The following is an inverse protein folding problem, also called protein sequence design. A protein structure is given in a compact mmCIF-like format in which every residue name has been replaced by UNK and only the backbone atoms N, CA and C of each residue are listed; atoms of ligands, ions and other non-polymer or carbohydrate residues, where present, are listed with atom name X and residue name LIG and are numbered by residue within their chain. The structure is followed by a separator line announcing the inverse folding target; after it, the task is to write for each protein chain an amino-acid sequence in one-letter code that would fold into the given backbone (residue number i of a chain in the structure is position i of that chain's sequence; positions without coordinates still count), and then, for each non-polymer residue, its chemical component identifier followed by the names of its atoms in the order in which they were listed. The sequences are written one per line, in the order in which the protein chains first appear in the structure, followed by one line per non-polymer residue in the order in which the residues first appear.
data_IF_582859734441
#
_entry.id   IF_582859734441
#
_cell.length_a   1.000
_cell.length_b   1.000
_cell.length_c   1.000
_cell.angle_alpha   90.00
_cell.angle_beta   90.00
_cell.angle_gamma   90.00
#
_symmetry.space_group_name_H-M   'P 1'
#
loop_
_entity.id
_entity.type
_entity.pdbx_description
1 polymer ?
#
# COMPACT_ATOMS: atom_id res chain seq x y z
N UNK A 1 -2.59 19.59 -10.62
CA UNK A 1 -2.12 18.43 -11.66
C UNK A 1 -0.70 17.71 -11.52
N UNK A 2 -0.96 16.77 -10.25
CA UNK A 2 -0.01 15.87 -9.85
C UNK A 2 0.07 14.67 -10.88
N UNK A 3 1.01 14.56 -11.23
CA UNK A 3 1.43 13.26 -12.85
C UNK A 3 1.22 11.88 -11.85
N UNK A 4 0.25 10.87 -11.88
CA UNK A 4 0.12 9.64 -11.20
C UNK A 4 1.85 8.83 -11.71
N UNK A 5 2.98 9.08 -10.98
CA UNK A 5 3.95 8.34 -11.05
C UNK A 5 3.74 6.90 -10.48
N UNK A 6 3.52 6.18 -11.53
CA UNK A 6 3.29 4.74 -11.52
C UNK A 6 4.91 3.87 -11.47
N UNK A 7 5.13 3.80 -10.66
CA UNK A 7 6.25 2.99 -11.37
C UNK A 7 6.02 1.46 -11.22
N UNK A 8 5.28 0.95 -12.39
CA UNK A 8 5.51 -0.66 -12.31
C UNK A 8 6.59 -0.87 -12.83
N UNK A 9 7.82 -2.36 -11.98
CA UNK A 9 8.82 -3.21 -12.05
C UNK A 9 8.12 -4.68 -11.75
N UNK A 10 8.50 -5.36 -12.68
CA UNK A 10 8.48 -6.80 -12.19
C UNK A 10 10.00 -7.01 -11.56
N UNK A 11 9.43 -7.47 -10.40
CA UNK A 11 10.66 -7.31 -9.53
C UNK A 11 10.28 -8.81 -9.06
N UNK A 12 11.14 -9.76 -8.37
CA UNK A 12 11.00 -11.28 -7.78
C UNK A 12 11.01 -10.80 -6.28
N UNK A 13 10.22 -11.34 -5.64
CA UNK A 13 10.28 -11.32 -4.09
C UNK A 13 11.29 -11.04 -3.25
N UNK A 14 11.96 -11.92 -3.69
CA UNK A 14 13.56 -12.04 -2.90
C UNK A 14 14.20 -11.11 -3.09
N UNK A 15 14.09 -10.64 -4.40
CA UNK A 15 14.74 -9.30 -4.90
C UNK A 15 14.51 -8.05 -4.81
N UNK A 16 12.86 -8.48 -4.44
CA UNK A 16 12.07 -7.21 -3.36
C UNK A 16 12.87 -6.50 -2.22
N UNK A 17 12.89 -7.70 -1.81
CA UNK A 17 13.33 -7.76 -0.02
C UNK A 17 14.70 -6.47 -0.01
N UNK A 18 15.56 -7.06 -0.63
CA UNK A 18 16.75 -6.36 -0.62
C UNK A 18 16.60 -5.03 -1.51
N UNK A 19 15.96 -5.07 -2.39
CA UNK A 19 15.86 -3.77 -3.39
C UNK A 19 14.94 -2.87 -2.54
N UNK A 20 14.34 -3.03 -1.58
CA UNK A 20 12.78 -2.57 -1.14
C UNK A 20 13.83 -0.96 0.06
N UNK A 21 14.61 -1.42 0.78
CA UNK A 21 15.09 -0.77 1.67
C UNK A 21 15.82 0.34 0.29
N UNK A 22 16.78 0.09 -0.72
CA UNK A 22 16.82 1.44 -1.54
C UNK A 22 16.02 1.82 -2.83
N UNK A 23 14.82 1.43 -2.82
CA UNK A 23 13.85 1.99 -3.35
C UNK A 23 12.79 3.24 -2.34
N UNK A 24 12.86 2.56 -1.11
CA UNK A 24 12.38 3.56 -0.24
C UNK A 24 12.93 5.00 0.15
N UNK A 25 14.58 4.69 0.24
CA UNK A 25 15.26 6.04 0.24
C UNK A 25 15.21 7.29 -0.90
N UNK A 26 14.64 7.05 -1.72
CA UNK A 26 14.12 7.91 -2.58
C UNK A 26 12.21 8.48 -2.80
N UNK A 27 12.22 8.08 -1.16
CA UNK A 27 10.17 8.30 -1.58
C UNK A 27 10.29 9.34 -0.14
N UNK A 28 9.24 9.84 -0.72
CA UNK A 28 8.67 11.22 -0.21
C UNK A 28 7.92 10.76 1.31
N UNK A 29 7.91 11.31 2.07
CA UNK A 29 7.52 11.47 3.46
C UNK A 29 5.52 11.57 3.15
N UNK A 30 5.31 10.13 3.93
CA UNK A 30 3.52 9.67 3.44
C UNK A 30 3.46 8.79 2.66
N UNK A 31 4.79 8.19 1.90
CA UNK A 31 3.81 7.12 0.79
C UNK A 31 4.93 5.64 0.87
N UNK A 32 3.93 4.75 0.75
CA UNK A 32 4.41 3.34 0.71
C UNK A 32 4.82 2.49 -0.39
N UNK A 33 5.95 1.40 -0.26
CA UNK A 33 5.91 1.09 -1.38
C UNK A 33 5.36 -0.74 -1.10
N UNK A 34 4.20 -1.00 -2.19
CA UNK A 34 3.67 -2.16 -2.02
C UNK A 34 4.48 -3.34 -3.00
N UNK A 35 4.38 -4.26 -2.88
CA UNK A 35 4.57 -5.40 -3.58
C UNK A 35 3.03 -6.56 -3.75
N UNK A 36 2.58 -6.66 -5.01
CA UNK A 36 1.85 -7.89 -5.27
C UNK A 36 2.12 -9.38 -5.90
N UNK A 37 2.04 -10.06 -4.55
CA UNK A 37 2.25 -11.54 -4.45
C UNK A 37 1.47 -12.46 -4.85
N UNK A 38 -0.08 -11.74 -5.06
CA UNK A 38 -1.54 -12.58 -4.67
C UNK A 38 -1.77 -13.19 -5.80
N UNK A 39 -0.97 -13.73 -7.03
CA UNK A 39 -1.05 -14.23 -7.74
C UNK A 39 -2.05 -13.91 -9.14
N UNK A 40 -2.80 -12.49 -8.80
CA UNK A 40 -3.31 -12.10 -9.89
C UNK A 40 -3.40 -10.50 -10.08
N UNK A 41 -3.10 -9.49 -10.55
CA UNK A 41 -3.26 -8.66 -10.99
C UNK A 41 -4.57 -7.57 -9.85
N UNK A 42 -4.45 -6.82 -8.87
CA UNK A 42 -5.30 -6.28 -8.23
C UNK A 42 -4.96 -5.01 -7.78
N UNK A 43 -6.35 -4.08 -7.63
CA UNK A 43 -6.38 -2.92 -7.45
C UNK A 43 -6.07 -2.56 -5.78
N UNK A 44 -4.95 -1.77 -5.31
CA UNK A 44 -4.97 -0.90 -4.19
C UNK A 44 -5.81 0.05 -3.72
N UNK A 45 -6.53 0.00 -2.97
CA UNK A 45 -7.43 1.49 -2.63
C UNK A 45 -6.66 1.56 -1.19
N UNK A 46 -6.10 2.80 -1.28
CA UNK A 46 -5.85 3.67 0.15
C UNK A 46 -6.51 4.51 0.26
N UNK A 47 -6.56 4.61 1.77
CA UNK A 47 -7.30 5.49 2.59
C UNK A 47 -6.54 6.09 3.77
N UNK A 48 -7.15 7.08 4.03
CA UNK A 48 -6.82 8.09 5.48
C UNK A 48 -7.17 7.62 6.38
N UNK A 49 -6.25 7.58 7.33
CA UNK A 49 -6.78 6.58 8.76
C UNK A 49 -8.29 7.35 9.60
N UNK A 50 -8.07 8.99 9.14
CA UNK A 50 -9.23 9.49 9.35
C UNK A 50 -10.23 9.56 9.14
N UNK A 51 -10.63 8.75 7.53
CA UNK A 51 -12.19 8.91 6.97
C UNK A 51 -12.07 7.97 7.32
N UNK A 52 -13.69 8.34 8.29
CA UNK A 52 -14.44 6.64 8.61
C UNK A 52 -15.35 6.18 7.74
N UNK A 53 -15.70 7.15 6.71
CA UNK A 53 -16.12 7.01 5.67
C UNK A 53 -15.85 5.93 4.53
N UNK A 54 -14.55 6.10 4.63
CA UNK A 54 -13.61 5.54 3.37
C UNK A 54 -14.36 5.72 2.06
N UNK A 55 -14.75 6.93 1.67
CA UNK A 55 -15.44 6.87 0.45
C UNK A 55 -14.37 7.56 -0.88
N UNK A 56 -13.99 8.16 -0.56
CA UNK A 56 -12.95 8.56 -1.81
C UNK A 56 -11.75 7.90 -1.31
N UNK A 57 -10.40 7.27 -2.14
CA UNK A 57 -9.14 6.60 -2.01
C UNK A 57 -8.18 7.95 -2.10
N UNK A 58 -7.30 8.04 -1.36
CA UNK A 58 -6.64 8.67 -1.86
C UNK A 58 -5.80 8.67 -2.82
N UNK A 59 -5.64 7.20 -2.83
CA UNK A 59 -4.71 6.60 -4.08
C UNK A 59 -5.15 5.20 -4.42
N UNK A 60 -5.30 4.97 -5.74
CA UNK A 60 -5.76 3.66 -6.37
C UNK A 60 -4.88 2.66 -7.08
N UNK A 61 -3.71 2.62 -7.43
CA UNK A 61 -3.01 2.16 -8.12
C UNK A 61 -3.22 0.29 -8.40
N UNK A 62 -3.14 0.01 -9.29
CA UNK A 62 -3.50 -1.25 -10.18
C UNK A 62 -1.84 -1.51 -10.37
N UNK A 63 -1.71 -3.05 -9.51
CA UNK A 63 -0.29 -3.26 -10.10
C UNK A 63 -0.60 -5.15 -9.65
N UNK A 64 0.53 -5.51 -11.03
CA UNK A 64 -0.09 -6.75 -11.54
C UNK A 64 0.93 -7.73 -10.73
N UNK A 65 0.52 -9.19 -10.70
CA UNK A 65 1.20 -10.54 -9.94
C UNK A 65 2.62 -9.87 -10.39
N UNK A 66 3.75 -9.91 -9.27
CA UNK A 66 4.80 -10.35 -9.12
C UNK A 66 5.55 -8.86 -9.92
N UNK A 67 5.01 -7.33 -9.46
CA UNK A 67 4.92 -6.13 -9.61
C UNK A 67 4.94 -5.49 -7.96
N UNK A 68 6.04 -4.32 -7.93
CA UNK A 68 5.79 -3.15 -7.20
C UNK A 68 4.90 -2.24 -7.62
N UNK A 69 4.55 -1.40 -6.93
CA UNK A 69 3.85 0.15 -7.05
C UNK A 69 3.78 0.98 -5.62
N UNK A 70 3.53 2.09 -5.70
CA UNK A 70 3.61 3.13 -4.49
C UNK A 70 2.40 3.80 -4.27
N UNK A 71 2.28 3.62 -2.92
CA UNK A 71 0.98 3.77 -2.63
C UNK A 71 1.25 5.14 -1.93
N UNK A 72 0.18 6.26 -1.69
CA UNK A 72 0.49 7.65 -1.18
C UNK A 72 -0.68 8.11 -0.28
N UNK A 73 -0.46 8.49 0.96
CA UNK A 73 -1.59 9.04 1.54
C UNK A 73 -1.47 9.92 2.48
N UNK A 74 -2.48 10.60 2.79
CA UNK A 74 -2.46 11.74 3.94
C UNK A 74 -2.45 11.53 5.18
N UNK A 75 -1.58 11.73 6.33
CA UNK A 75 -1.93 11.97 7.95
C UNK A 75 -1.02 10.98 7.99
N UNK A 76 -1.36 10.41 9.60
CA UNK A 76 -0.27 9.73 10.08
C UNK A 76 -0.64 7.72 10.28
N UNK A 77 -1.90 7.12 9.71
CA UNK A 77 -1.93 6.18 9.51
C UNK A 77 -2.86 6.10 8.26
N UNK A 78 -2.34 5.35 7.55
CA UNK A 78 -3.50 4.54 6.60
C UNK A 78 -3.79 3.28 5.92
N UNK A 79 -5.31 3.18 5.52
CA UNK A 79 -5.98 1.70 5.52
C UNK A 79 -5.60 1.92 4.17
N UNK A 80 -5.43 0.11 3.60
CA UNK A 80 -4.92 -0.46 2.64
C UNK A 80 -5.58 -1.63 2.24
N UNK A 81 -7.01 -1.92 0.96
CA UNK A 81 -7.74 -2.70 0.62
C UNK A 81 -7.31 -3.38 -0.68
N UNK A 82 -7.20 -4.37 -0.93
CA UNK A 82 -7.40 -5.14 -2.34
C UNK A 82 -8.43 -5.43 -3.08
N UNK A 83 -8.80 -5.08 -4.32
CA UNK A 83 -10.07 -5.35 -5.17
C UNK A 83 -11.16 -5.29 -4.59
N UNK A 84 -11.62 -4.80 -3.34
CA UNK A 84 -12.97 -4.41 -3.23
C UNK A 84 -13.16 -3.51 -1.87
N UNK A 85 -13.86 -3.07 -1.12
CA UNK A 85 -14.12 -2.20 0.40
C UNK A 85 -14.26 -3.27 1.20
N UNK A 86 -13.89 -4.16 2.09
CA UNK A 86 -15.16 -5.20 2.79
C UNK A 86 -14.43 -4.94 4.34
N UNK A 87 -12.78 -5.34 4.72
CA UNK A 87 -11.81 -5.26 5.21
C UNK A 87 -10.27 -4.31 5.09
N UNK A 88 -9.83 -3.50 6.07
CA UNK A 88 -8.56 -3.14 5.87
C UNK A 88 -7.73 -4.42 5.85
N UNK A 89 -6.90 -4.58 4.06
CA UNK A 89 -5.78 -5.60 5.01
C UNK A 89 -5.03 -5.36 5.17
N UNK A 90 -4.26 -3.75 5.31
CA UNK A 90 -3.11 -3.51 5.83
C UNK A 90 -3.76 -1.91 6.49
N UNK A 91 -2.82 -2.07 7.71
CA UNK A 91 -2.91 -0.20 8.19
C UNK A 91 -1.19 -0.28 8.27
N UNK A 92 -1.02 1.00 7.86
CA UNK A 92 0.04 1.69 7.57
C UNK A 92 0.31 3.14 8.31
N UNK A 93 1.79 2.75 8.99
CA UNK A 93 1.98 4.12 9.91
C UNK A 93 3.12 4.34 9.48
N UNK A 94 3.81 5.52 9.72
CA UNK A 94 5.54 5.74 9.81
C UNK A 94 6.39 4.68 10.02
N UNK A 95 6.86 4.32 9.71
CA UNK A 95 7.78 3.06 9.75
C UNK A 95 7.19 1.40 10.25
N UNK A 96 5.90 1.63 9.87
CA UNK A 96 5.21 0.41 10.76
C UNK A 96 3.85 -0.34 9.29
N UNK A 97 4.11 -1.08 9.35
CA UNK A 97 3.12 -2.21 8.73
C UNK A 97 2.25 -2.65 9.57
N UNK A 98 1.29 -3.39 9.65
CA UNK A 98 -0.09 -4.18 9.79
C UNK A 98 -0.90 -4.88 9.05
N UNK A 99 -1.03 -6.20 9.88
CA UNK A 99 -2.10 -6.74 8.95
C UNK A 99 -3.39 -6.74 9.99
N UNK A 100 -4.86 -5.84 9.58
CA UNK A 100 -5.72 -5.73 10.29
C UNK A 100 -6.66 -6.87 10.11
N UNK A 101 -7.15 -7.30 10.96
CA UNK A 101 -8.03 -8.82 11.18
C UNK A 101 -9.35 -7.99 11.17
N UNK A 102 -9.61 -6.68 11.85
CA UNK A 102 -10.97 -6.21 12.34
C UNK A 102 -10.77 -5.45 13.86
N UNK A 103 -11.75 -5.04 14.12
CA UNK A 103 -11.63 -4.35 15.77
C UNK A 103 -10.78 -5.52 16.56
N UNK A 104 -9.94 -4.82 16.90
CA UNK A 104 -9.37 -5.44 18.23
C UNK A 104 -8.33 -6.92 17.62
N UNK A 105 -8.27 -7.24 16.19
CA UNK A 105 -7.20 -7.96 15.89
C UNK A 105 -5.88 -6.83 14.68
N UNK A 106 -4.84 -6.61 15.29
CA UNK A 106 -4.52 -5.87 14.91
C UNK A 106 -2.89 -6.72 14.99
N UNK A 107 -2.30 -7.36 13.89
CA UNK A 107 -0.40 -7.93 13.92
C UNK A 107 0.19 -7.26 13.04
N UNK A 108 1.37 -6.63 13.86
CA UNK A 108 2.75 -5.98 13.08
C UNK A 108 3.13 -7.24 12.35
N UNK A 109 3.79 -6.84 11.35
CA UNK A 109 4.61 -7.56 10.23
C UNK A 109 6.00 -7.66 10.06
#
# INVERSE_FOLDING_TARGET
MGGEMNVTGKVDINTFVDQAAKLAKGLDAGTSLLYNNSGKKANFYCYNGGDFVMAIPYSKPTIATGCSGLIAAGGSVFKVFADNKGDAEFLVKPNRAYVYGGPGDVREL
#
